data_IF_049080057643
#
_entry.id   IF_049080057643
#
_cell.length_a   1.000
_cell.length_b   1.000
_cell.length_c   1.000
_cell.angle_alpha   90.00
_cell.angle_beta   90.00
_cell.angle_gamma   90.00
#
_symmetry.space_group_name_H-M   'P 1'
#
loop_
_entity.id
_entity.type
_entity.pdbx_description
1 polymer ?
#
# COMPACT_ATOMS: atom_id res chain seq x y z
N UNK A 1 27.30 9.66 -28.10
CA UNK A 1 27.60 10.00 -26.87
C UNK A 1 26.02 10.48 -26.27
N UNK A 2 25.88 11.43 -27.24
CA UNK A 2 24.62 12.28 -27.44
C UNK A 2 23.28 11.47 -27.00
N UNK A 3 22.63 10.48 -28.06
CA UNK A 3 22.04 9.85 -28.21
C UNK A 3 21.33 8.93 -27.09
N UNK A 4 22.69 8.42 -26.16
CA UNK A 4 22.25 7.56 -25.33
C UNK A 4 22.02 8.23 -24.04
N UNK A 5 22.55 9.47 -23.98
CA UNK A 5 21.78 10.51 -22.54
C UNK A 5 20.47 10.70 -22.91
N UNK A 6 20.04 11.13 -24.08
CA UNK A 6 18.68 11.40 -24.29
C UNK A 6 17.94 10.18 -24.27
N UNK A 7 17.74 8.83 -24.30
CA UNK A 7 17.39 7.39 -24.59
C UNK A 7 17.17 7.57 -22.67
N UNK A 8 18.41 7.52 -21.55
CA UNK A 8 18.58 7.64 -20.09
C UNK A 8 17.34 8.22 -19.50
N UNK A 9 17.19 9.76 -19.49
CA UNK A 9 16.34 10.90 -19.55
C UNK A 9 15.38 10.43 -20.04
N UNK A 10 14.87 9.84 -21.21
CA UNK A 10 13.10 9.61 -21.47
C UNK A 10 12.64 8.44 -20.49
N UNK A 11 13.54 7.08 -20.04
CA UNK A 11 13.39 5.85 -19.06
C UNK A 11 12.86 6.67 -17.94
N UNK A 12 13.83 7.62 -17.33
CA UNK A 12 13.56 8.08 -15.93
C UNK A 12 12.03 9.04 -16.11
N UNK A 13 12.27 9.53 -16.94
CA UNK A 13 10.32 9.83 -16.99
C UNK A 13 9.21 9.05 -16.57
N UNK A 14 9.78 8.12 -17.21
CA UNK A 14 8.44 6.64 -17.17
C UNK A 14 8.05 5.90 -15.63
N UNK A 15 9.21 6.09 -14.97
CA UNK A 15 8.64 5.56 -13.40
C UNK A 15 7.22 6.30 -12.75
N UNK A 16 6.70 5.22 -13.52
CA UNK A 16 4.97 5.53 -13.09
C UNK A 16 5.49 5.54 -11.65
N UNK A 17 4.61 6.75 -11.05
CA UNK A 17 4.10 7.05 -9.53
C UNK A 17 3.62 5.83 -9.43
N UNK A 18 3.74 4.44 -8.24
CA UNK A 18 2.81 3.64 -7.65
C UNK A 18 2.05 4.59 -7.03
N UNK A 19 0.83 5.27 -6.98
CA UNK A 19 0.20 6.05 -6.53
C UNK A 19 -0.06 5.76 -5.14
N UNK A 20 0.45 6.63 -4.25
CA UNK A 20 0.11 6.50 -2.90
C UNK A 20 -0.69 6.67 -2.66
N UNK A 21 -1.45 5.25 -1.78
CA UNK A 21 -3.18 5.07 -1.75
C UNK A 21 -3.25 4.62 -0.54
N UNK A 22 -3.83 5.56 0.30
CA UNK A 22 -4.27 5.15 1.65
C UNK A 22 -5.75 4.59 1.48
N UNK A 23 -6.23 3.33 1.82
CA UNK A 23 -7.23 2.92 2.13
C UNK A 23 -7.53 1.89 3.62
N UNK A 24 -8.85 2.44 3.55
CA UNK A 24 -9.36 2.43 5.25
C UNK A 24 -10.34 0.94 4.77
N UNK A 25 -10.45 -0.27 5.30
CA UNK A 25 -11.11 -1.48 5.19
C UNK A 25 -11.80 -1.80 6.30
N UNK A 26 -13.23 -1.46 6.73
CA UNK A 26 -13.94 -2.08 7.19
C UNK A 26 -14.44 -3.72 7.18
N UNK A 27 -14.24 -4.57 8.12
CA UNK A 27 -14.29 -5.90 7.35
C UNK A 27 -15.86 -6.26 8.90
N UNK A 28 -16.67 -7.20 8.78
CA UNK A 28 -17.47 -7.60 9.32
C UNK A 28 -16.39 -8.49 10.87
N UNK A 29 -15.46 -9.34 9.81
CA UNK A 29 -14.59 -9.98 11.05
C UNK A 29 -13.57 -10.43 10.98
N UNK A 30 -12.33 -10.11 11.66
CA UNK A 30 -10.83 -10.49 11.62
C UNK A 30 -10.43 -11.40 12.63
N UNK A 31 -9.48 -12.26 12.04
CA UNK A 31 -8.75 -12.89 12.89
C UNK A 31 -7.24 -12.84 12.84
N UNK A 32 -7.25 -12.53 14.30
CA UNK A 32 -5.67 -12.23 15.14
C UNK A 32 -5.36 -13.26 14.94
N UNK A 33 -4.24 -13.32 14.04
CA UNK A 33 -3.47 -14.92 14.20
C UNK A 33 -2.40 -15.39 15.11
N UNK A 34 -2.25 -13.99 16.08
CA UNK A 34 -1.15 -13.63 17.16
C UNK A 34 -1.98 -14.10 18.75
N UNK A 35 -2.89 -13.50 18.77
CA UNK A 35 -3.84 -14.09 19.92
C UNK A 35 -4.92 -14.80 20.02
N UNK A 36 -4.39 -15.79 18.21
CA UNK A 36 -5.57 -16.88 18.40
C UNK A 36 -7.29 -16.39 18.13
N UNK A 37 -7.57 -15.10 18.09
CA UNK A 37 -9.13 -14.51 18.30
C UNK A 37 -9.17 -14.31 17.49
N UNK A 38 -10.70 -14.44 16.64
CA UNK A 38 -11.64 -13.46 16.12
C UNK A 38 -12.33 -12.28 16.80
N UNK A 39 -12.12 -11.03 15.96
CA UNK A 39 -12.64 -9.40 16.32
C UNK A 39 -13.38 -8.93 15.24
N UNK A 40 -14.31 -8.77 15.78
CA UNK A 40 -15.43 -8.40 15.36
C UNK A 40 -15.76 -6.72 14.95
N UNK A 41 -16.35 -6.06 13.65
CA UNK A 41 -15.90 -4.94 13.02
C UNK A 41 -14.52 -3.83 13.16
N UNK A 42 -13.45 -4.76 12.60
CA UNK A 42 -12.90 -3.66 13.20
C UNK A 42 -12.31 -2.88 11.98
N UNK A 43 -11.40 -1.99 11.96
CA UNK A 43 -10.97 -0.91 11.47
C UNK A 43 -9.24 -1.43 10.88
N UNK A 44 -9.37 -1.25 9.82
CA UNK A 44 -7.77 -1.43 8.99
C UNK A 44 -7.43 -0.16 8.36
N UNK A 45 -6.33 0.65 8.50
CA UNK A 45 -5.67 1.50 7.57
C UNK A 45 -4.48 0.92 6.48
N UNK A 46 -4.45 1.08 5.71
CA UNK A 46 -3.42 1.00 4.60
C UNK A 46 -2.51 1.98 3.96
N UNK A 47 -1.90 2.20 3.90
CA UNK A 47 -0.83 3.01 3.31
C UNK A 47 0.34 2.38 2.64
N UNK A 48 0.14 3.14 1.37
CA UNK A 48 0.87 2.47 0.22
C UNK A 48 0.93 0.73 0.26
N UNK A 49 0.57 -0.01 0.23
CA UNK A 49 0.13 -1.40 0.51
C UNK A 49 0.75 -2.38 1.71
N UNK A 50 0.80 -1.25 2.95
CA UNK A 50 1.46 -1.68 4.60
C UNK A 50 0.40 -1.26 5.65
N UNK A 51 -0.07 -1.80 6.28
CA UNK A 51 -0.78 -1.80 7.36
C UNK A 51 -0.07 -0.94 8.13
N UNK A 52 -0.75 0.20 8.46
CA UNK A 52 0.14 1.13 9.56
C UNK A 52 -0.82 1.38 10.79
N UNK A 53 -2.08 1.22 10.84
CA UNK A 53 -3.16 0.86 11.96
C UNK A 53 -3.96 -0.10 11.78
N UNK A 54 -4.14 -0.77 12.96
CA UNK A 54 -5.49 -1.21 13.33
C UNK A 54 -6.46 -0.92 13.97
N UNK A 55 -7.55 -0.63 14.02
CA UNK A 55 -8.52 -0.35 15.36
C UNK A 55 -9.46 -0.73 15.34
N UNK A 56 -11.01 -1.05 16.53
CA UNK A 56 -12.12 -1.03 16.37
C UNK A 56 -13.07 -0.10 15.67
#
# INVERSE_FOLDING_TARGET
MIARILIATLLATTAANAAAKTVVVTAAHRIDVLAGKRVDDPQVTIVDGRITAVGR
#
